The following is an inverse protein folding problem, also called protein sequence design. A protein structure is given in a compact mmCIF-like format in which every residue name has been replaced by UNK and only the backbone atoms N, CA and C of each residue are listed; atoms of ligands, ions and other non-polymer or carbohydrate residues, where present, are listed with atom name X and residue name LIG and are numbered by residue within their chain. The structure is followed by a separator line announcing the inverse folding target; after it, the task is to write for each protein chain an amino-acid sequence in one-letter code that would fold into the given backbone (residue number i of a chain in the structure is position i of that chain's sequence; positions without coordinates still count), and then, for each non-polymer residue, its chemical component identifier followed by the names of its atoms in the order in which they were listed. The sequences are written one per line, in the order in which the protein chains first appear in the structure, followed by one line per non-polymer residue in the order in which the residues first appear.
data_IF_532183987253
#
_entry.id   IF_532183987253
#
_cell.length_a   1.000
_cell.length_b   1.000
_cell.length_c   1.000
_cell.angle_alpha   90.00
_cell.angle_beta   90.00
_cell.angle_gamma   90.00
#
_symmetry.space_group_name_H-M   'P 1'
#
loop_
_entity.id
_entity.type
_entity.pdbx_description
1 polymer ?
#
# COMPACT_ATOMS: atom_id res chain seq x y z
N UNK A 1 7.77 -13.42 -9.01
CA UNK A 1 7.83 -11.82 -8.18
C UNK A 1 6.85 -11.12 -8.45
N UNK A 2 6.20 -10.63 -9.44
CA UNK A 2 5.28 -9.85 -9.65
C UNK A 2 4.28 -9.79 -8.61
N UNK A 3 3.37 -11.45 -8.10
CA UNK A 3 2.01 -11.97 -7.36
C UNK A 3 2.76 -11.43 -6.17
N UNK A 4 3.80 -11.46 -5.47
CA UNK A 4 4.55 -11.06 -4.13
C UNK A 4 4.25 -9.69 -3.82
N UNK A 5 4.81 -9.07 -4.98
CA UNK A 5 4.80 -7.04 -4.69
C UNK A 5 3.38 -6.56 -4.70
N UNK A 6 2.61 -7.34 -5.85
CA UNK A 6 1.13 -6.96 -5.76
C UNK A 6 0.50 -7.09 -4.43
N UNK A 7 0.81 -8.37 -3.88
CA UNK A 7 0.14 -8.86 -2.59
C UNK A 7 0.81 -7.79 -1.14
N UNK A 8 1.70 -7.58 -1.63
CA UNK A 8 2.20 -6.35 -0.34
C UNK A 8 2.04 -5.16 -0.16
N UNK A 9 1.99 -4.36 -1.44
CA UNK A 9 1.07 -3.25 -1.93
C UNK A 9 -0.49 -3.43 -1.68
N UNK A 10 -1.28 -4.31 -1.98
CA UNK A 10 -2.37 -4.65 -1.80
C UNK A 10 -2.39 -4.86 -0.07
N UNK A 11 -1.94 -5.55 0.76
CA UNK A 11 -1.62 -5.20 2.13
C UNK A 11 -1.22 -3.93 2.07
N UNK A 12 -0.73 -2.61 2.34
CA UNK A 12 -0.46 -1.35 2.21
C UNK A 12 -1.97 -1.23 2.11
N UNK A 13 -2.38 -1.02 1.06
CA UNK A 13 -4.06 -0.48 0.50
C UNK A 13 -4.85 -0.82 1.78
N UNK A 14 -4.93 -2.03 2.36
CA UNK A 14 -5.82 -2.54 3.41
C UNK A 14 -5.43 -2.06 4.93
N UNK A 15 -4.03 -1.98 4.66
CA UNK A 15 -3.85 -0.55 6.65
C UNK A 15 -4.42 0.60 5.90
N UNK A 16 -3.84 0.80 4.85
CA UNK A 16 -4.79 3.08 5.36
C UNK A 16 -5.93 3.12 5.24
N UNK A 17 -6.80 1.72 4.47
CA UNK A 17 -8.58 1.61 5.07
C UNK A 17 -8.36 1.31 6.85
N UNK A 18 -7.85 0.35 7.39
CA UNK A 18 -7.75 0.51 8.54
C UNK A 18 -7.26 1.43 9.66
N UNK A 19 -6.69 3.03 8.95
CA UNK A 19 -6.46 3.63 9.41
C UNK A 19 -7.23 4.80 9.42
N UNK A 20 -8.42 4.62 8.56
CA UNK A 20 -9.27 5.25 8.03
C UNK A 20 -8.40 6.23 6.73
N UNK A 21 -7.76 6.40 5.82
CA UNK A 21 -7.17 6.94 5.07
C UNK A 21 -7.89 6.15 3.59
N UNK A 22 -7.93 7.74 2.65
CA UNK A 22 -8.53 7.34 1.51
C UNK A 22 -7.75 6.68 0.81
N UNK A 23 -7.72 5.72 0.01
CA UNK A 23 -7.65 4.65 -1.02
C UNK A 23 -7.63 4.49 -2.18
N UNK A 24 -7.38 5.04 -3.52
CA UNK A 24 -7.68 4.79 -4.57
C UNK A 24 -6.83 3.65 -5.42
N UNK A 25 -7.35 3.13 -6.08
CA UNK A 25 -7.04 1.74 -6.82
C UNK A 25 -7.58 1.89 -8.23
N UNK A 26 -6.82 1.31 -9.34
CA UNK A 26 -7.22 1.56 -10.15
C UNK A 26 -6.65 1.88 -11.66
N UNK A 27 -6.72 1.65 -12.64
CA UNK A 27 -5.86 2.65 -13.93
C UNK A 27 -5.70 3.90 -13.83
N UNK A 28 -4.75 4.30 -13.88
CA UNK A 28 -4.87 6.18 -14.35
C UNK A 28 -5.54 6.43 -16.11
N UNK A 29 -6.73 7.29 -15.60
CA UNK A 29 -6.85 7.35 -17.33
C UNK A 29 -7.40 9.31 -17.33
N UNK A 30 -7.17 9.92 -18.17
CA UNK A 30 -7.98 11.14 -18.44
C UNK A 30 -8.75 11.23 -19.07
N UNK A 31 -9.97 11.51 -18.87
CA UNK A 31 -11.58 11.97 -19.37
C UNK A 31 -10.70 13.13 -20.08
N UNK A 32 -11.41 13.39 -21.73
CA UNK A 32 -12.28 14.67 -22.72
C UNK A 32 -11.68 15.81 -22.57
N UNK A 33 -12.39 15.86 -21.01
CA UNK A 33 -12.63 17.41 -20.21
C UNK A 33 -11.19 17.47 -19.31
N UNK A 34 -10.58 16.91 -19.35
CA UNK A 34 -8.79 17.14 -18.56
C UNK A 34 -9.03 16.44 -17.43
N UNK A 35 -10.07 15.89 -16.55
CA UNK A 35 -10.27 15.49 -15.15
C UNK A 35 -9.62 13.85 -15.52
N UNK A 36 -8.90 14.08 -14.12
CA UNK A 36 -7.80 12.58 -13.87
C UNK A 36 -9.08 12.13 -12.94
N UNK A 37 -8.61 10.59 -13.38
CA UNK A 37 -9.51 9.37 -12.74
C UNK A 37 -8.50 8.08 -12.45
N UNK A 38 -8.72 7.39 -11.10
CA UNK A 38 -7.84 6.05 -10.98
C UNK A 38 -9.16 4.79 -10.75
N UNK A 39 -9.39 4.32 -11.65
CA UNK A 39 -10.67 3.42 -11.79
C UNK A 39 -11.80 3.83 -11.84
N UNK A 40 -12.49 3.64 -10.72
CA UNK A 40 -13.47 4.46 -10.50
C UNK A 40 -13.33 5.40 -9.57
N UNK A 41 -12.70 6.12 -9.36
CA UNK A 41 -12.21 7.37 -8.30
C UNK A 41 -12.47 8.61 -9.41
N UNK A 42 -12.39 9.68 -8.98
CA UNK A 42 -12.68 11.15 -9.43
C UNK A 42 -11.07 11.49 -8.78
N UNK A 43 -9.96 11.42 -9.36
CA UNK A 43 -8.75 11.95 -8.69
C UNK A 43 -8.71 14.05 -8.80
N UNK A 44 -9.61 14.16 -9.80
CA UNK A 44 -9.27 15.60 -10.21
C UNK A 44 -10.37 16.71 -8.61
N UNK A 45 -11.63 15.95 -8.47
CA UNK A 45 -12.48 16.32 -7.88
C UNK A 45 -11.74 16.01 -6.06
N UNK A 46 -11.13 14.84 -5.49
CA UNK A 46 -10.17 14.61 -4.60
C UNK A 46 -9.56 15.41 -4.37
N UNK A 47 -8.38 15.97 -5.21
CA UNK A 47 -6.92 17.22 -5.04
C UNK A 47 -7.98 18.47 -4.53
N UNK A 48 -9.18 18.74 -5.29
CA UNK A 48 -9.65 20.18 -5.79
C UNK A 48 -10.62 20.34 -4.13
N UNK A 49 -11.04 19.22 -3.29
CA UNK A 49 -11.63 19.33 -1.92
C UNK A 49 -10.59 19.41 -1.06
N UNK A 50 -9.33 18.71 -0.98
CA UNK A 50 -8.24 18.92 -0.16
C UNK A 50 -7.31 20.04 -0.66
N UNK A 51 -7.72 21.25 -1.21
CA UNK A 51 -6.65 21.95 -1.99
C UNK A 51 -6.18 23.18 -0.49
N UNK A 52 -4.89 23.14 -0.34
CA UNK A 52 -4.07 24.03 0.19
C UNK A 52 -3.62 22.93 1.77
N UNK A 53 -4.35 21.45 1.97
CA UNK A 53 -3.78 20.89 3.08
C UNK A 53 -1.91 19.87 2.56
N UNK A 54 -1.50 19.87 3.76
CA UNK A 54 -0.09 19.01 3.03
C UNK A 54 -1.08 17.21 3.25
N UNK A 55 -0.40 17.09 1.77
CA UNK A 55 -0.57 15.73 2.28
C UNK A 55 0.49 15.05 1.45
N UNK A 56 0.44 13.54 1.57
CA UNK A 56 1.24 12.16 1.05
C UNK A 56 0.27 11.25 0.67
N UNK A 57 1.17 11.41 -1.12
CA UNK A 57 0.27 10.27 -2.11
C UNK A 57 1.55 8.98 -2.52
N UNK A 58 1.24 7.99 -2.14
CA UNK A 58 1.77 7.02 -2.14
C UNK A 58 1.37 6.41 -4.02
N UNK A 59 1.93 5.99 -4.83
CA UNK A 59 1.68 5.28 -6.24
C UNK A 59 2.62 4.15 -5.78
N UNK A 60 1.86 3.11 -6.03
CA UNK A 60 2.18 1.73 -6.50
C UNK A 60 1.67 1.18 -7.60
N UNK A 61 2.81 0.60 -8.78
CA UNK A 61 2.26 -0.23 -10.03
C UNK A 61 2.09 -1.23 -9.47
N UNK A 62 0.90 -1.97 -9.75
CA UNK A 62 0.64 -3.29 -9.40
C UNK A 62 1.24 -4.51 -10.36
N UNK A 63 1.44 -3.89 -11.86
CA UNK A 63 2.13 -4.67 -12.78
C UNK A 63 3.48 -4.07 -12.83
N UNK A 64 4.23 -4.71 -11.79
CA UNK A 64 6.15 -4.51 -11.72
C UNK A 64 6.92 -5.32 -11.16
N UNK A 65 7.72 -6.01 -12.28
CA UNK A 65 8.50 -6.91 -12.09
C UNK A 65 9.59 -7.26 -10.85
N UNK A 66 9.80 -5.95 -10.23
CA UNK A 66 10.83 -5.62 -9.81
C UNK A 66 11.05 -6.49 -8.56
N UNK A 67 12.49 -7.63 -8.32
CA UNK A 67 12.07 -8.15 -6.81
C UNK A 67 11.87 -7.44 -5.92
N UNK A 68 10.86 -8.14 -5.02
CA UNK A 68 10.57 -7.26 -3.30
C UNK A 68 12.13 -7.82 -2.82
N UNK A 69 12.83 -6.76 -2.29
CA UNK A 69 13.94 -6.54 -1.70
C UNK A 69 13.74 -7.64 -0.39
N UNK A 70 14.88 -8.86 0.34
CA UNK A 70 14.60 -9.45 0.97
C UNK A 70 15.84 -8.65 2.08
N UNK A 71 14.84 -8.97 3.37
CA UNK A 71 15.24 -8.14 4.75
C UNK A 71 15.54 -9.11 5.87
N UNK A 72 17.21 -9.35 5.99
CA UNK A 72 17.17 -10.25 7.68
C UNK A 72 16.40 -9.53 8.74
N UNK A 73 15.64 -10.16 9.38
CA UNK A 73 15.16 -9.22 10.66
C UNK A 73 16.36 -9.55 12.20
N UNK A 74 16.17 -8.33 12.23
CA UNK A 74 17.39 -7.85 13.80
C UNK A 74 16.72 -8.73 14.87
N UNK A 75 15.76 -9.09 15.15
CA UNK A 75 14.89 -9.78 16.06
C UNK A 75 15.51 -11.29 15.89
N UNK A 76 14.76 -12.15 15.30
CA UNK A 76 15.31 -13.13 14.96
C UNK A 76 16.13 -14.02 13.79
N UNK A 77 16.77 -13.03 13.28
CA UNK A 77 17.79 -13.49 12.09
C UNK A 77 17.04 -14.10 10.74
N UNK A 78 15.60 -14.66 10.85
CA UNK A 78 14.99 -15.15 9.54
C UNK A 78 14.69 -13.76 8.67
N UNK A 79 14.82 -14.05 7.34
CA UNK A 79 14.76 -13.56 5.81
C UNK A 79 13.30 -13.34 6.02
N UNK A 80 12.53 -12.29 5.29
CA UNK A 80 11.44 -12.11 5.12
C UNK A 80 11.37 -11.06 3.94
N UNK A 81 9.91 -10.54 3.44
CA UNK A 81 9.85 -9.74 2.44
C UNK A 81 8.68 -9.26 2.58
N UNK A 82 7.78 -8.96 3.59
CA UNK A 82 7.21 -8.34 4.31
C UNK A 82 7.28 -7.06 4.66
N UNK A 83 6.47 -6.36 5.13
CA UNK A 83 6.56 -4.73 6.22
C UNK A 83 7.24 -4.95 7.12
N UNK A 84 6.58 -6.70 7.43
CA UNK A 84 7.26 -6.90 9.72
C UNK A 84 7.96 -8.27 9.04
N UNK A 85 8.42 -8.53 10.08
CA UNK A 85 8.89 -10.01 10.07
C UNK A 85 7.79 -11.02 10.83
N UNK A 86 7.29 -11.88 9.71
CA UNK A 86 5.91 -12.95 9.99
C UNK A 86 5.99 -13.42 10.71
N UNK A 87 7.28 -14.14 11.66
CA UNK A 87 7.43 -15.25 12.83
C UNK A 87 7.54 -14.20 13.85
N UNK A 88 8.14 -13.03 13.71
CA UNK A 88 7.89 -12.35 15.23
C UNK A 88 6.90 -11.78 15.37
N UNK A 89 6.17 -11.06 14.18
CA UNK A 89 4.54 -10.82 14.56
C UNK A 89 3.31 -12.02 14.88
N UNK A 90 3.94 -13.00 14.56
CA UNK A 90 3.13 -14.12 15.13
C UNK A 90 3.36 -14.57 16.02
N UNK A 91 4.44 -14.48 17.33
CA UNK A 91 4.92 -14.16 17.94
C UNK A 91 4.26 -13.61 19.01
N UNK A 92 4.06 -11.81 18.93
CA UNK A 92 3.84 -10.97 19.22
C UNK A 92 2.29 -11.10 19.53
N UNK A 93 1.63 -11.45 18.48
CA UNK A 93 0.18 -11.69 18.82
C UNK A 93 -0.24 -12.99 19.14
N UNK A 94 0.65 -14.09 19.24
CA UNK A 94 0.11 -15.32 20.46
C UNK A 94 0.69 -14.68 21.54
N UNK A 95 1.66 -14.16 21.82
CA UNK A 95 1.89 -13.75 23.38
C UNK A 95 1.15 -12.45 23.73
N UNK A 96 0.70 -11.73 23.14
CA UNK A 96 0.27 -10.11 23.71
C UNK A 96 -1.23 -9.82 23.09
N UNK A 97 -1.67 -10.83 22.50
CA UNK A 97 -3.10 -10.39 21.69
C UNK A 97 -3.10 -9.34 20.57
N UNK A 98 -2.19 -8.86 20.26
CA UNK A 98 -2.36 -7.51 19.22
C UNK A 98 -0.70 -7.90 18.38
N UNK A 99 -1.32 -6.87 16.96
CA UNK A 99 -0.43 -7.01 16.22
C UNK A 99 0.29 -5.81 15.96
#
# INVERSE_FOLDING_TARGET
MAAIRRAAILKLASAAYEMKLDVMNGVVTQSADGRWRIGGHDLTSFLEKHQGEELVLVLGLLEDDRPVETRTCRTCGRDYTELECPHCRANRIRLRGHA
#
